data_IF_526611037194
#
_entry.id   IF_526611037194
#
_cell.length_a   1.000
_cell.length_b   1.000
_cell.length_c   1.000
_cell.angle_alpha   90.00
_cell.angle_beta   90.00
_cell.angle_gamma   90.00
#
_symmetry.space_group_name_H-M   'P 1'
#
loop_
_entity.id
_entity.type
_entity.pdbx_description
1 polymer ?
#
# COMPACT_ATOMS: atom_id res chain seq x y z
N UNK A 1 -31.51 -9.96 8.56
CA UNK A 1 -32.78 -9.43 8.28
C UNK A 1 -32.72 -7.98 8.44
N UNK A 2 -31.23 -7.45 8.53
CA UNK A 2 -31.20 -5.79 8.97
C UNK A 2 -30.37 -5.18 7.61
N UNK A 3 -30.26 -5.66 6.50
CA UNK A 3 -29.04 -5.09 5.03
C UNK A 3 -29.94 -4.82 4.28
N UNK A 4 -31.14 -4.22 4.29
CA UNK A 4 -32.07 -3.64 3.11
C UNK A 4 -32.27 -2.28 3.69
N UNK A 5 -30.83 -1.18 2.75
CA UNK A 5 -30.59 0.38 3.40
C UNK A 5 -32.24 0.74 3.20
N UNK A 6 -32.85 1.56 3.94
CA UNK A 6 -33.30 2.41 3.49
C UNK A 6 -33.44 3.20 2.11
N UNK A 7 -33.64 3.11 1.14
CA UNK A 7 -34.02 3.73 -0.57
C UNK A 7 -34.88 4.97 0.20
N UNK A 8 -35.04 5.89 0.70
CA UNK A 8 -35.14 6.96 0.85
C UNK A 8 -36.29 7.02 -0.56
N UNK A 9 -37.52 7.15 -0.38
CA UNK A 9 -38.60 7.46 -1.79
C UNK A 9 -37.91 8.70 -2.69
N UNK A 10 -37.67 8.77 -3.49
CA UNK A 10 -36.96 10.02 -4.22
C UNK A 10 -38.38 10.20 -5.15
N UNK A 11 -38.99 11.53 -4.82
CA UNK A 11 -40.08 11.63 -6.09
C UNK A 11 -39.60 11.64 -7.11
N UNK A 12 -40.59 10.89 -8.05
CA UNK A 12 -39.79 11.31 -9.60
C UNK A 12 -39.80 9.51 -10.16
N UNK A 13 -39.54 8.68 -9.05
CA UNK A 13 -38.98 7.26 -9.34
C UNK A 13 -39.95 6.77 -9.76
N UNK A 14 -40.26 5.33 -10.66
CA UNK A 14 -40.97 4.85 -11.24
C UNK A 14 -41.38 3.52 -10.45
N UNK A 15 -40.25 3.12 -9.82
CA UNK A 15 -39.54 1.75 -8.99
C UNK A 15 -38.55 2.78 -7.42
N UNK A 16 -38.27 2.13 -6.44
CA UNK A 16 -37.19 2.33 -5.82
C UNK A 16 -36.00 2.23 -6.09
N UNK A 17 -35.97 1.19 -7.30
CA UNK A 17 -34.47 0.48 -7.40
C UNK A 17 -34.24 1.98 -8.82
N UNK A 18 -34.65 2.29 -9.61
CA UNK A 18 -34.46 3.24 -10.51
C UNK A 18 -33.43 4.03 -9.59
N UNK A 19 -32.23 4.69 -10.97
CA UNK A 19 -31.46 5.08 -10.47
C UNK A 19 -30.74 6.40 -11.93
N UNK A 20 -30.49 7.51 -11.47
CA UNK A 20 -30.26 8.38 -12.69
C UNK A 20 -29.27 8.09 -13.42
N UNK A 21 -29.68 8.48 -14.82
CA UNK A 21 -28.70 8.59 -15.51
C UNK A 21 -28.65 9.82 -16.18
N UNK A 22 -28.91 10.84 -16.02
CA UNK A 22 -28.64 12.47 -15.63
C UNK A 22 -29.25 12.90 -14.57
N UNK A 23 -28.75 13.81 -14.14
CA UNK A 23 -28.80 14.66 -13.12
C UNK A 23 -29.17 16.22 -13.61
N UNK A 24 -30.03 16.82 -13.51
CA UNK A 24 -30.78 17.79 -13.80
C UNK A 24 -29.98 18.58 -12.81
N UNK A 25 -29.49 19.98 -13.48
CA UNK A 25 -29.45 21.12 -12.10
C UNK A 25 -30.87 21.47 -11.78
N UNK A 26 -30.91 21.97 -10.50
CA UNK A 26 -32.13 23.00 -10.00
C UNK A 26 -32.24 24.46 -10.80
N UNK A 27 -33.19 24.92 -11.05
CA UNK A 27 -33.41 26.06 -11.24
C UNK A 27 -33.09 26.93 -10.45
N UNK A 28 -31.61 27.82 -11.39
CA UNK A 28 -31.25 29.18 -10.49
C UNK A 28 -29.81 28.43 -9.26
N UNK A 29 -29.54 27.29 -9.93
CA UNK A 29 -28.00 26.58 -9.35
C UNK A 29 -27.37 26.17 -10.43
N UNK A 30 -25.98 26.71 -9.89
CA UNK A 30 -24.91 26.68 -10.90
C UNK A 30 -24.04 25.52 -10.16
N UNK A 31 -23.52 24.71 -10.48
CA UNK A 31 -22.53 23.70 -10.17
C UNK A 31 -21.35 23.45 -10.81
N UNK A 32 -19.94 23.32 -10.16
CA UNK A 32 -18.98 23.23 -10.51
C UNK A 32 -18.33 22.39 -12.01
N UNK A 33 -19.63 21.43 -11.99
CA UNK A 33 -19.86 20.37 -13.04
C UNK A 33 -21.25 20.08 -13.79
N UNK A 34 -21.02 21.04 -14.91
CA UNK A 34 -22.85 21.17 -15.53
C UNK A 34 -21.99 21.26 -16.69
N UNK A 35 -22.55 20.35 -17.44
CA UNK A 35 -22.94 20.53 -19.40
C UNK A 35 -24.74 20.75 -19.70
N UNK A 36 -24.19 21.10 -20.76
CA UNK A 36 -26.09 21.25 -21.37
C UNK A 36 -25.69 19.92 -22.14
N UNK A 37 -27.08 19.29 -22.00
CA UNK A 37 -27.57 17.83 -22.69
C UNK A 37 -29.10 17.80 -23.43
N UNK A 38 -29.30 17.03 -24.36
CA UNK A 38 -30.86 17.13 -24.71
C UNK A 38 -32.06 17.54 -23.23
N UNK A 39 -31.67 17.24 -22.59
CA UNK A 39 -32.70 16.97 -21.00
C UNK A 39 -32.46 18.11 -20.44
N UNK A 40 -31.79 19.23 -20.71
CA UNK A 40 -31.38 20.47 -19.99
C UNK A 40 -29.74 20.53 -19.26
N UNK A 41 -29.43 21.05 -18.48
CA UNK A 41 -28.60 21.35 -17.91
C UNK A 41 -28.19 20.20 -16.86
N UNK A 42 -27.11 20.10 -16.45
CA UNK A 42 -26.75 18.57 -15.25
C UNK A 42 -25.43 18.49 -15.63
N UNK A 43 -25.48 16.87 -14.68
CA UNK A 43 -24.50 16.10 -14.64
C UNK A 43 -24.95 14.88 -14.76
N UNK A 44 -23.90 13.78 -15.49
CA UNK A 44 -23.84 12.34 -15.47
C UNK A 44 -24.11 11.81 -14.33
N UNK A 45 -25.18 10.78 -14.14
CA UNK A 45 -25.37 9.87 -12.98
C UNK A 45 -23.67 9.15 -12.57
N UNK A 46 -23.49 8.32 -11.31
CA UNK A 46 -22.19 8.28 -11.14
C UNK A 46 -22.18 7.07 -11.93
N UNK A 47 -23.34 6.29 -11.86
CA UNK A 47 -23.09 4.55 -12.28
C UNK A 47 -22.78 5.31 -14.41
N UNK A 48 -23.63 5.62 -14.27
CA UNK A 48 -23.65 6.32 -16.35
C UNK A 48 -22.40 6.40 -16.54
N UNK A 49 -21.24 7.72 -15.74
CA UNK A 49 -19.85 7.43 -16.33
C UNK A 49 -19.28 6.26 -16.56
N UNK A 50 -19.15 5.31 -15.58
CA UNK A 50 -18.49 3.99 -15.40
C UNK A 50 -18.65 3.24 -16.82
N UNK A 51 -20.07 2.76 -16.86
CA UNK A 51 -20.29 2.23 -18.22
C UNK A 51 -19.98 2.74 -19.59
N UNK A 52 -20.07 4.29 -19.66
CA UNK A 52 -20.04 4.93 -20.98
C UNK A 52 -17.81 4.90 -21.09
N UNK A 53 -17.51 5.20 -20.04
CA UNK A 53 -16.15 5.25 -19.66
C UNK A 53 -15.22 3.86 -20.21
N UNK A 54 -15.61 3.01 -19.69
CA UNK A 54 -15.07 1.52 -19.51
C UNK A 54 -15.83 1.15 -20.92
N UNK A 55 -16.58 1.27 -21.82
CA UNK A 55 -17.31 0.82 -23.12
C UNK A 55 -16.45 1.90 -23.95
N UNK A 56 -15.94 2.85 -23.94
CA UNK A 56 -14.75 3.52 -24.97
C UNK A 56 -13.67 3.28 -24.67
N UNK A 57 -13.21 2.97 -24.18
CA UNK A 57 -11.84 2.09 -23.51
C UNK A 57 -11.27 1.10 -23.93
N UNK A 58 -12.44 -0.05 -23.27
CA UNK A 58 -11.98 -1.00 -23.37
C UNK A 58 -13.19 -2.02 -24.16
N UNK A 59 -13.98 -1.14 -25.03
CA UNK A 59 -14.58 -1.88 -25.69
C UNK A 59 -15.83 -2.47 -25.14
N UNK A 60 -17.28 -3.32 -25.99
CA UNK A 60 -18.34 -3.74 -24.88
C UNK A 60 -18.68 -4.95 -24.00
N UNK A 61 -16.73 -5.39 -24.20
CA UNK A 61 -16.78 -6.47 -23.29
C UNK A 61 -15.58 -6.67 -22.70
N UNK A 62 -15.06 -6.86 -21.62
CA UNK A 62 -13.87 -6.49 -21.98
C UNK A 62 -13.25 -7.87 -20.12
N UNK A 63 -11.82 -7.96 -19.89
CA UNK A 63 -11.66 -9.07 -19.22
C UNK A 63 -12.14 -8.69 -17.41
N UNK A 64 -11.47 -7.45 -16.79
CA UNK A 64 -11.77 -7.59 -15.54
C UNK A 64 -12.40 -6.09 -14.95
N UNK A 65 -13.63 -6.28 -14.22
CA UNK A 65 -13.74 -5.16 -13.57
C UNK A 65 -13.68 -4.76 -12.16
N UNK A 66 -12.87 -3.94 -10.92
CA UNK A 66 -12.47 -3.63 -10.04
C UNK A 66 -13.55 -3.04 -9.34
N UNK A 67 -13.71 -2.99 -8.14
CA UNK A 67 -14.26 -2.09 -6.59
C UNK A 67 -14.10 -2.55 -5.16
N UNK A 68 -14.72 -1.73 -4.97
CA UNK A 68 -14.94 -1.85 -3.72
C UNK A 68 -16.67 -3.00 -2.97
N UNK A 69 -16.30 -3.68 -2.09
CA UNK A 69 -17.82 -4.96 -2.35
C UNK A 69 -18.93 -4.19 -2.28
N UNK A 70 -19.06 -2.62 -1.47
CA UNK A 70 -20.35 -1.85 -1.44
C UNK A 70 -20.55 -1.51 -2.93
N UNK A 71 -19.43 -1.48 -3.70
CA UNK A 71 -20.26 -1.31 -5.05
C UNK A 71 -21.21 -2.72 -5.87
N UNK A 72 -20.90 -3.82 -5.43
CA UNK A 72 -21.58 -4.85 -5.55
C UNK A 72 -23.25 -4.76 -5.90
N UNK A 73 -23.68 -4.19 -4.44
CA UNK A 73 -25.20 -3.85 -4.54
C UNK A 73 -25.84 -2.83 -5.07
N UNK A 74 -25.19 -2.08 -5.64
CA UNK A 74 -25.74 -1.13 -6.21
C UNK A 74 -24.83 -0.64 -7.37
N UNK A 75 -23.38 0.17 -7.79
CA UNK A 75 -22.84 0.67 -8.76
C UNK A 75 -22.87 -0.39 -10.09
N UNK A 76 -21.92 -1.04 -9.61
CA UNK A 76 -21.70 -2.55 -10.54
C UNK A 76 -23.12 -2.96 -11.08
N UNK A 77 -24.24 -3.28 -10.21
CA UNK A 77 -25.42 -3.91 -10.83
C UNK A 77 -25.65 -2.83 -11.87
N UNK A 78 -25.77 -1.60 -12.17
CA UNK A 78 -26.52 -0.62 -12.30
C UNK A 78 -25.31 -0.33 -13.79
N UNK A 79 -24.16 -0.34 -13.45
CA UNK A 79 -23.38 -0.64 -14.60
C UNK A 79 -23.68 -1.41 -15.97
N UNK A 80 -23.90 -3.00 -15.22
CA UNK A 80 -24.31 -3.95 -15.92
C UNK A 80 -25.49 -3.71 -16.51
N UNK A 81 -26.80 -3.65 -15.85
CA UNK A 81 -28.03 -2.76 -16.23
C UNK A 81 -27.87 -1.53 -17.41
N UNK A 82 -26.54 -0.41 -17.52
CA UNK A 82 -27.04 0.12 -18.55
C UNK A 82 -26.19 -0.58 -19.52
N UNK A 83 -25.11 -1.55 -19.38
CA UNK A 83 -24.45 -2.18 -21.09
C UNK A 83 -25.42 -2.88 -21.50
N UNK A 84 -25.99 -3.82 -20.71
CA UNK A 84 -27.05 -4.46 -21.60
C UNK A 84 -27.90 -4.07 -21.89
N UNK A 85 -28.55 -3.09 -21.47
CA UNK A 85 -29.59 -2.09 -21.82
C UNK A 85 -28.97 -1.54 -23.37
N UNK A 86 -27.96 -1.14 -23.11
CA UNK A 86 -27.40 -0.20 -24.51
C UNK A 86 -27.20 -0.93 -25.49
N UNK A 87 -26.40 -2.36 -25.02
CA UNK A 87 -26.10 -3.27 -25.77
C UNK A 87 -26.83 -3.95 -27.03
N UNK A 88 -28.05 -4.38 -26.11
CA UNK A 88 -29.19 -5.14 -26.39
C UNK A 88 -28.35 -6.94 -26.18
N UNK A 89 -27.32 -7.10 -25.60
CA UNK A 89 -26.99 -8.54 -25.42
C UNK A 89 -27.21 -8.70 -23.80
N UNK A 90 -26.84 -9.99 -23.06
CA UNK A 90 -26.62 -10.23 -22.14
C UNK A 90 -25.24 -10.07 -21.10
N UNK A 91 -24.22 -9.59 -22.05
CA UNK A 91 -23.20 -8.76 -21.59
C UNK A 91 -22.85 -7.92 -20.39
N UNK A 92 -22.18 -8.44 -19.14
CA UNK A 92 -22.02 -7.70 -18.19
C UNK A 92 -21.29 -6.36 -18.41
N UNK A 93 -20.53 -6.45 -19.44
CA UNK A 93 -19.30 -5.52 -19.43
C UNK A 93 -17.83 -6.10 -19.49
N UNK A 94 -18.12 -7.07 -18.32
CA UNK A 94 -16.78 -7.64 -18.11
C UNK A 94 -16.64 -8.90 -17.80
N UNK A 95 -15.84 -9.72 -18.17
CA UNK A 95 -15.83 -11.46 -17.87
C UNK A 95 -15.26 -11.88 -16.58
N UNK A 96 -14.85 -11.16 -15.76
CA UNK A 96 -14.73 -10.64 -14.31
C UNK A 96 -15.07 -9.54 -13.16
N UNK A 97 -15.52 -9.94 -12.20
CA UNK A 97 -15.79 -8.53 -11.45
C UNK A 97 -15.50 -9.19 -10.04
N UNK A 98 -14.28 -8.26 -9.85
CA UNK A 98 -13.50 -8.44 -8.69
C UNK A 98 -13.64 -7.14 -7.61
N UNK A 99 -13.89 -8.37 -6.51
CA UNK A 99 -14.56 -6.97 -5.08
C UNK A 99 -13.35 -6.34 -3.83
N UNK A 100 -12.75 -5.74 -3.98
CA UNK A 100 -12.07 -6.03 -2.22
C UNK A 100 -13.42 -5.89 -1.43
N UNK A 101 -12.58 -6.44 0.05
CA UNK A 101 -13.37 -6.02 0.65
C UNK A 101 -13.30 -4.71 1.93
N UNK A 102 -13.93 -4.80 2.82
CA UNK A 102 -13.51 -3.05 3.84
C UNK A 102 -12.29 -3.37 4.63
N UNK A 103 -11.49 -2.25 4.89
CA UNK A 103 -11.04 -2.08 6.11
C UNK A 103 -11.58 -1.53 6.98
N UNK A 104 -11.90 -2.10 7.93
CA UNK A 104 -12.52 -1.91 9.18
C UNK A 104 -11.82 -1.44 10.75
N UNK A 105 -12.76 -0.78 10.78
CA UNK A 105 -11.94 -0.17 12.45
C UNK A 105 -13.02 -0.59 13.32
N UNK A 106 -12.53 -1.29 14.41
CA UNK A 106 -13.39 -1.90 15.22
C UNK A 106 -13.39 -0.96 16.41
N UNK A 107 -12.66 -0.23 16.85
CA UNK A 107 -12.35 0.34 18.29
C UNK A 107 -12.92 2.00 18.26
N UNK A 108 -13.73 2.32 16.46
CA UNK A 108 -14.77 3.11 16.23
C UNK A 108 -14.07 4.62 16.06
N UNK A 109 -13.26 4.69 15.58
CA UNK A 109 -12.63 6.57 15.43
C UNK A 109 -11.74 6.43 14.37
N UNK A 110 -12.07 6.23 13.09
CA UNK A 110 -10.66 6.99 11.94
C UNK A 110 -11.67 7.98 11.64
N UNK A 111 -11.96 9.14 12.64
CA UNK A 111 -12.07 10.58 12.87
C UNK A 111 -11.39 11.68 12.18
N UNK A 112 -12.15 11.99 11.11
CA UNK A 112 -10.99 12.86 10.04
C UNK A 112 -10.74 14.62 10.68
N UNK A 113 -11.82 14.25 12.35
CA UNK A 113 -11.75 15.75 13.06
C UNK A 113 -10.85 16.00 13.98
N UNK A 114 -9.93 14.71 14.02
CA UNK A 114 -8.99 14.51 15.11
C UNK A 114 -7.44 14.63 15.08
N UNK A 115 -7.33 14.68 13.47
CA UNK A 115 -6.13 14.15 13.63
C UNK A 115 -5.37 12.79 13.30
N UNK A 116 -6.21 11.82 12.94
CA UNK A 116 -6.43 10.10 13.51
C UNK A 116 -5.60 9.31 11.94
N UNK A 117 -5.64 8.54 12.11
CA UNK A 117 -5.13 7.48 10.72
C UNK A 117 -6.17 7.12 9.45
N UNK A 118 -7.01 7.90 9.59
CA UNK A 118 -8.05 8.30 8.22
C UNK A 118 -7.72 8.97 7.36
N UNK A 119 -6.38 9.31 6.68
CA UNK A 119 -5.73 9.23 5.66
C UNK A 119 -4.27 9.02 5.54
N UNK A 120 -3.38 8.82 4.45
CA UNK A 120 -2.07 8.32 4.25
C UNK A 120 -1.19 9.57 5.19
N UNK A 121 -1.43 10.81 4.81
CA UNK A 121 -0.99 12.11 5.42
C UNK A 121 -0.80 11.59 6.59
N UNK A 122 -2.31 11.54 7.17
CA UNK A 122 -2.21 11.37 9.08
C UNK A 122 -1.36 10.37 9.63
N UNK A 123 -1.12 8.82 8.73
CA UNK A 123 -0.48 7.89 8.70
C UNK A 123 1.37 9.05 9.25
N UNK A 124 1.42 9.58 7.78
CA UNK A 124 2.83 10.24 7.94
C UNK A 124 3.17 11.32 8.75
N UNK A 125 2.42 11.96 9.54
CA UNK A 125 2.62 12.73 10.26
C UNK A 125 2.62 12.25 11.74
N UNK A 126 1.88 11.18 11.78
CA UNK A 126 2.37 10.07 12.76
C UNK A 126 4.01 9.44 13.28
N UNK A 127 4.52 9.50 11.89
CA UNK A 127 6.23 9.02 11.66
C UNK A 127 6.35 7.68 11.19
N UNK A 128 5.09 7.49 10.95
CA UNK A 128 4.72 5.68 10.30
C UNK A 128 4.99 6.11 8.43
N UNK A 129 6.02 5.78 7.92
CA UNK A 129 6.34 5.37 6.91
C UNK A 129 5.03 4.58 5.59
N UNK A 130 4.29 5.32 4.80
CA UNK A 130 3.13 4.91 4.26
C UNK A 130 2.91 3.11 3.69
N UNK A 131 4.70 2.85 3.18
CA UNK A 131 4.94 1.26 2.92
C UNK A 131 4.57 0.04 3.85
N UNK A 132 4.58 1.02 5.38
CA UNK A 132 3.91 0.20 6.73
C UNK A 132 2.62 -0.22 6.18
N UNK A 133 1.50 0.96 6.05
CA UNK A 133 0.06 0.59 5.66
C UNK A 133 -0.11 -0.54 4.23
N UNK A 134 0.82 -0.06 3.33
CA UNK A 134 0.88 -1.46 2.32
C UNK A 134 1.14 -2.26 2.44
N UNK A 135 2.51 -2.80 3.96
CA UNK A 135 2.54 -4.22 3.90
C UNK A 135 1.17 -4.44 4.68
N UNK A 136 0.50 -3.58 5.33
CA UNK A 136 -0.91 -3.80 6.66
C UNK A 136 -1.66 -4.26 5.42
N UNK A 137 -1.86 -3.84 4.56
CA UNK A 137 -3.28 -4.33 3.53
C UNK A 137 -2.45 -5.46 2.86
N UNK A 138 -1.27 -5.78 2.62
CA UNK A 138 -0.78 -7.44 1.64
C UNK A 138 -0.81 -8.38 2.88
N UNK A 139 -1.01 -7.97 4.09
CA UNK A 139 -1.14 -9.34 5.01
C UNK A 139 -2.13 -10.08 5.05
N UNK A 140 -3.69 -9.55 4.71
CA UNK A 140 -4.31 -10.02 4.45
C UNK A 140 -5.37 -9.92 3.00
N UNK A 141 -5.97 -11.26 2.69
CA UNK A 141 -6.53 -11.42 1.48
C UNK A 141 -7.53 -10.61 1.07
N UNK A 142 -7.55 -10.05 -0.43
CA UNK A 142 -8.28 -8.82 -0.49
C UNK A 142 -9.80 -8.98 -0.44
N UNK A 143 -10.44 -10.11 -0.47
CA UNK A 143 -11.37 -10.61 -0.48
C UNK A 143 -11.98 -10.50 1.61
N UNK A 144 -11.09 -10.52 2.20
CA UNK A 144 -11.14 -10.47 3.39
C UNK A 144 -11.65 -8.87 4.25
N UNK A 145 -12.25 -8.92 5.07
CA UNK A 145 -12.19 -7.81 5.96
C UNK A 145 -10.82 -7.63 6.71
N UNK A 146 -10.21 -5.93 6.53
CA UNK A 146 -8.55 -5.78 6.99
C UNK A 146 -9.35 -5.31 8.29
N UNK A 147 -9.07 -5.27 9.27
CA UNK A 147 -8.72 -4.49 10.87
C UNK A 147 -7.83 -3.85 10.79
N UNK A 148 -8.09 -2.11 10.56
CA UNK A 148 -7.06 -1.45 11.11
C UNK A 148 -6.83 -1.31 12.37
N UNK A 149 -5.98 -1.30 12.83
CA UNK A 149 -5.43 -0.84 14.19
C UNK A 149 -3.86 -0.34 14.43
N UNK A 150 -3.64 0.73 15.49
CA UNK A 150 -2.60 1.42 15.45
C UNK A 150 -1.47 -0.01 15.91
N UNK A 151 -1.44 -1.08 16.33
CA UNK A 151 -0.65 -2.00 16.72
C UNK A 151 -0.49 -2.67 15.57
N UNK A 152 -1.52 -3.29 15.07
CA UNK A 152 -1.33 -3.79 13.55
C UNK A 152 -0.44 -2.89 12.28
N UNK A 153 -0.21 -1.75 12.25
CA UNK A 153 0.26 -0.78 11.80
C UNK A 153 1.59 -0.82 12.35
N UNK A 154 1.97 -0.66 13.52
CA UNK A 154 3.29 -0.75 14.04
C UNK A 154 4.03 -2.12 14.09
N UNK A 155 3.18 -3.49 14.04
CA UNK A 155 3.67 -4.62 13.31
C UNK A 155 3.98 -4.51 12.48
N UNK A 156 3.18 -3.95 11.42
CA UNK A 156 4.10 -3.72 9.42
C UNK A 156 5.05 -2.62 9.89
N UNK A 157 5.14 -2.03 10.29
CA UNK A 157 5.92 -0.99 10.19
C UNK A 157 7.53 -1.91 11.07
N UNK A 158 7.29 -2.70 11.79
CA UNK A 158 8.62 -3.44 12.29
C UNK A 158 8.88 -4.49 11.26
N UNK A 159 8.29 -5.57 10.66
CA UNK A 159 7.86 -6.28 9.56
C UNK A 159 8.40 -5.60 8.81
N UNK A 160 8.25 -4.76 7.98
CA UNK A 160 8.78 -3.59 6.74
C UNK A 160 10.59 -3.28 7.52
N UNK A 161 10.54 -3.18 8.82
CA UNK A 161 12.05 -2.32 8.97
C UNK A 161 12.86 -3.40 8.74
N UNK A 162 12.61 -4.86 9.49
CA UNK A 162 13.55 -5.81 9.59
C UNK A 162 13.48 -6.43 7.84
N UNK A 163 12.74 -6.41 7.03
CA UNK A 163 13.01 -7.07 5.64
C UNK A 163 13.81 -5.76 4.69
N UNK A 164 13.53 -4.77 4.89
CA UNK A 164 14.92 -3.75 4.60
C UNK A 164 16.21 -3.50 4.89
N UNK A 165 16.28 -3.77 6.35
CA UNK A 165 17.57 -4.42 7.13
C UNK A 165 17.97 -5.51 6.10
N UNK A 166 17.42 -6.31 6.53
CA UNK A 166 18.13 -7.60 6.00
C UNK A 166 18.33 -7.57 4.60
N UNK A 167 17.71 -6.96 3.46
CA UNK A 167 17.91 -6.63 1.98
C UNK A 167 18.88 -5.39 1.45
N UNK A 168 18.71 -4.69 2.31
CA UNK A 168 20.34 -3.71 2.54
C UNK A 168 21.82 -4.56 2.66
N UNK A 169 21.84 -6.03 3.91
CA UNK A 169 22.97 -6.24 4.09
C UNK A 169 23.13 -6.90 3.50
N UNK A 170 22.16 -7.78 2.61
CA UNK A 170 22.08 -8.51 1.38
C UNK A 170 22.95 -7.78 -0.29
N UNK A 171 22.53 -6.58 -0.08
CA UNK A 171 23.12 -5.84 -1.39
C UNK A 171 24.65 -5.36 -0.94
N UNK A 172 24.61 -5.16 0.47
CA UNK A 172 26.58 -4.95 0.76
C UNK A 172 26.89 -5.74 0.69
N UNK A 173 26.38 -7.29 0.86
CA UNK A 173 26.96 -9.08 0.20
C UNK A 173 27.30 -9.36 -0.98
N UNK A 174 26.33 -8.58 -1.95
CA UNK A 174 26.40 -8.92 -3.65
C UNK A 174 27.01 -8.07 -4.29
N UNK A 175 27.48 -7.19 -3.40
CA UNK A 175 27.96 -5.96 -3.89
C UNK A 175 27.23 -5.04 -5.31
N UNK A 176 27.83 -4.66 -6.31
CA UNK A 176 26.99 -4.29 -7.32
C UNK A 176 26.83 -4.82 -8.69
N UNK A 177 25.96 -5.77 -8.69
CA UNK A 177 26.26 -6.75 -9.93
C UNK A 177 24.98 -6.36 -10.86
N UNK A 178 25.82 -5.90 -12.32
CA UNK A 178 25.14 -5.13 -13.35
C UNK A 178 23.79 -5.24 -13.52
N UNK A 179 22.98 -6.22 -13.15
CA UNK A 179 21.57 -6.31 -13.02
C UNK A 179 20.77 -5.12 -12.42
N UNK A 180 21.74 -4.61 -11.50
CA UNK A 180 20.76 -3.63 -10.45
C UNK A 180 20.89 -2.89 -10.99
N UNK A 181 21.25 -2.27 -12.18
CA UNK A 181 21.22 -0.77 -12.64
C UNK A 181 19.99 -0.79 -13.03
N UNK A 182 19.30 -1.87 -13.66
CA UNK A 182 18.03 -2.11 -13.78
C UNK A 182 16.80 -1.22 -13.33
N UNK A 183 17.43 -1.34 -11.85
CA UNK A 183 16.60 -0.95 -10.70
C UNK A 183 16.94 0.21 -10.04
N UNK A 184 18.31 0.94 -10.10
CA UNK A 184 18.56 1.64 -9.90
C UNK A 184 18.05 2.78 -10.77
N UNK A 185 18.71 2.70 -12.20
CA UNK A 185 18.22 3.45 -13.28
C UNK A 185 17.30 3.82 -13.67
N UNK A 186 15.71 2.93 -12.99
CA UNK A 186 14.32 2.62 -13.23
C UNK A 186 13.76 3.96 -13.16
N UNK A 187 14.07 5.00 -11.75
CA UNK A 187 13.48 6.62 -12.27
C UNK A 187 13.88 7.38 -13.13
N UNK A 188 15.46 7.01 -13.64
CA UNK A 188 15.76 7.62 -14.72
C UNK A 188 15.42 7.69 -16.56
N UNK A 189 14.74 6.81 -16.39
CA UNK A 189 13.76 6.18 -17.91
C UNK A 189 12.07 5.95 -17.82
N UNK A 190 11.67 5.89 -18.72
CA UNK A 190 10.17 5.27 -19.07
C UNK A 190 10.33 3.90 -18.63
N UNK A 191 11.46 3.30 -18.39
CA UNK A 191 11.29 2.00 -17.56
C UNK A 191 11.22 0.56 -18.40
N UNK A 192 12.16 -0.33 -18.51
CA UNK A 192 11.72 -1.57 -19.45
C UNK A 192 10.49 -2.24 -19.25
N UNK A 193 9.52 -2.74 -20.12
CA UNK A 193 8.85 -3.74 -19.69
C UNK A 193 8.69 -4.59 -18.91
N UNK A 194 8.18 -5.26 -17.45
CA UNK A 194 7.82 -5.59 -16.60
C UNK A 194 8.66 -7.18 -17.05
N UNK A 195 8.30 -7.65 -18.05
CA UNK A 195 8.89 -9.32 -18.97
C UNK A 195 10.29 -8.76 -18.96
N UNK A 196 10.74 -7.85 -19.44
CA UNK A 196 12.28 -8.32 -19.68
C UNK A 196 12.83 -7.76 -18.40
N UNK A 197 12.31 -7.00 -17.31
CA UNK A 197 13.07 -6.74 -15.93
C UNK A 197 12.99 -7.65 -15.17
N UNK A 198 11.82 -8.95 -15.18
CA UNK A 198 12.16 -10.24 -14.64
C UNK A 198 13.20 -11.37 -15.32
N UNK A 199 13.28 -11.35 -16.99
CA UNK A 199 14.33 -11.93 -17.65
C UNK A 199 15.62 -11.38 -17.15
N UNK A 200 15.97 -10.24 -16.84
CA UNK A 200 17.10 -9.98 -16.68
C UNK A 200 17.65 -10.47 -14.92
N UNK A 201 16.73 -10.46 -14.57
CA UNK A 201 16.99 -10.59 -12.71
C UNK A 201 17.03 -12.24 -11.99
N UNK A 202 15.96 -12.74 -13.13
CA UNK A 202 15.73 -13.98 -12.70
C UNK A 202 16.92 -14.99 -13.49
N UNK A 203 17.41 -14.74 -14.59
CA UNK A 203 18.40 -15.41 -15.52
C UNK A 203 19.87 -15.60 -14.37
N UNK A 204 19.78 -15.16 -13.25
CA UNK A 204 20.80 -15.49 -12.17
C UNK A 204 20.41 -16.33 -11.26
N UNK A 205 19.00 -15.98 -11.27
CA UNK A 205 18.58 -17.56 -10.06
C UNK A 205 18.74 -19.25 -10.45
N UNK A 206 19.61 -19.68 -9.56
CA UNK A 206 19.68 -21.27 -9.49
C UNK A 206 18.09 -22.13 -8.53
N UNK A 207 18.41 -23.44 -8.60
CA UNK A 207 17.53 -24.21 -8.79
C UNK A 207 16.52 -24.24 -7.90
N UNK A 208 17.34 -23.71 -5.77
CA UNK A 208 16.38 -23.19 -4.85
C UNK A 208 15.71 -22.38 -4.93
N UNK A 209 16.46 -21.27 -5.42
CA UNK A 209 15.77 -19.85 -5.86
C UNK A 209 14.26 -19.82 -6.71
N UNK A 210 14.57 -20.52 -7.68
CA UNK A 210 13.39 -20.33 -8.78
C UNK A 210 12.66 -21.76 -8.07
N UNK A 211 12.77 -22.46 -7.17
CA UNK A 211 12.10 -23.26 -6.42
C UNK A 211 11.15 -22.54 -5.66
N UNK A 212 11.70 -21.27 -4.78
CA UNK A 212 11.08 -20.88 -3.93
C UNK A 212 9.75 -19.70 -4.67
N UNK A 213 10.65 -18.84 -5.71
CA UNK A 213 9.66 -18.41 -6.84
C UNK A 213 8.61 -18.41 -7.47
N UNK A 214 8.51 -19.81 -7.97
CA UNK A 214 7.48 -20.50 -8.14
C UNK A 214 6.47 -20.79 -7.26
N UNK A 215 7.02 -21.43 -6.24
CA UNK A 215 5.81 -21.10 -4.89
C UNK A 215 4.93 -19.73 -4.79
N UNK A 216 5.80 -18.75 -4.66
CA UNK A 216 5.34 -17.32 -4.70
C UNK A 216 4.71 -17.02 -5.48
N UNK A 217 4.88 -17.55 -7.03
CA UNK A 217 3.93 -17.49 -8.07
C UNK A 217 2.56 -18.37 -8.49
N UNK A 218 2.85 -19.74 -7.42
CA UNK A 218 1.44 -20.07 -7.31
C UNK A 218 0.59 -19.65 -6.43
N UNK A 219 1.55 -19.02 -5.15
CA UNK A 219 0.40 -18.56 -4.24
C UNK A 219 -0.40 -17.42 -4.77
N UNK A 220 0.39 -16.74 -5.64
CA UNK A 220 -0.14 -15.49 -6.26
C UNK A 220 -1.35 -15.44 -7.38
N UNK A 221 -0.56 -16.62 -8.64
CA UNK A 221 -1.93 -17.17 -9.10
C UNK A 221 -3.11 -17.93 -8.47
N UNK A 222 -3.48 -18.17 -7.54
CA UNK A 222 -4.36 -18.72 -6.59
C UNK A 222 -5.02 -17.58 -6.39
N UNK A 223 -5.99 -16.87 -6.73
CA UNK A 223 -6.86 -15.40 -6.14
C UNK A 223 -5.86 -14.35 -5.72
N UNK A 224 -4.48 -14.31 -6.10
CA UNK A 224 -3.98 -13.31 -5.30
C UNK A 224 -3.91 -13.55 -3.58
N UNK A 225 -3.69 -14.54 -3.52
CA UNK A 225 -3.00 -15.23 -2.04
C UNK A 225 -1.69 -14.64 -1.30
N UNK A 226 -1.74 -13.17 -1.78
CA UNK A 226 -0.76 -12.73 -0.80
C UNK A 226 -0.12 -13.38 0.30
N UNK A 227 -0.86 -13.12 1.39
CA UNK A 227 -0.81 -13.98 3.17
C UNK A 227 0.38 -15.14 2.87
N UNK A 228 -0.24 -15.67 1.91
CA UNK A 228 0.62 -17.10 1.38
C UNK A 228 1.83 -16.66 0.56
N UNK A 229 1.99 -15.71 -0.10
CA UNK A 229 2.98 -15.82 -0.82
C UNK A 229 4.05 -14.84 0.03
N UNK A 230 3.82 -13.46 0.94
CA UNK A 230 4.48 -13.00 1.84
C UNK A 230 5.69 -13.68 2.65
N UNK A 231 5.19 -14.96 3.31
CA UNK A 231 6.37 -15.50 4.35
C UNK A 231 7.37 -16.13 3.50
N UNK A 232 7.20 -16.11 2.28
CA UNK A 232 7.96 -16.87 1.28
C UNK A 232 8.95 -15.94 1.09
N UNK A 233 8.95 -14.47 1.34
CA UNK A 233 9.75 -13.46 1.19
C UNK A 233 10.92 -13.75 2.37
N UNK A 234 10.40 -13.35 3.65
CA UNK A 234 11.09 -14.10 5.10
C UNK A 234 12.09 -15.44 4.56
N UNK A 235 11.39 -16.58 3.92
CA UNK A 235 12.01 -17.28 3.56
C UNK A 235 13.36 -17.61 3.09
N UNK A 236 12.97 -16.96 1.56
CA UNK A 236 14.34 -16.36 0.71
C UNK A 236 15.49 -15.32 1.59
N UNK A 237 14.90 -15.06 2.70
CA UNK A 237 16.03 -13.99 3.49
C UNK A 237 16.76 -15.13 4.01
N UNK A 238 16.30 -15.63 4.92
CA UNK A 238 16.45 -16.66 5.73
C UNK A 238 17.41 -18.20 5.15
N UNK A 239 16.80 -18.70 4.39
CA UNK A 239 17.52 -19.56 3.58
C UNK A 239 19.35 -19.31 3.12
N UNK A 240 19.96 -20.48 4.34
CA UNK A 240 21.91 -20.23 4.19
C UNK A 240 22.29 -21.04 3.04
N UNK A 241 21.17 -21.29 1.83
CA UNK A 241 21.77 -22.55 0.88
C UNK A 241 21.77 -21.81 -0.24
N UNK A 242 20.98 -20.20 -0.49
CA UNK A 242 21.16 -19.36 -1.57
C UNK A 242 21.80 -18.22 -1.17
N UNK A 243 22.74 -18.08 -2.34
CA UNK A 243 24.17 -17.23 -2.49
C UNK A 243 23.55 -15.29 -1.96
N UNK A 244 24.27 -14.53 -2.07
CA UNK A 244 23.70 -13.22 -1.49
C UNK A 244 22.61 -12.41 -2.98
N UNK A 245 23.84 -12.55 -3.62
CA UNK A 245 22.94 -11.87 -5.40
C UNK A 245 21.49 -12.74 -5.95
N UNK A 246 21.99 -14.47 -5.38
CA UNK A 246 20.46 -15.17 -5.90
C UNK A 246 19.36 -14.56 -4.98
N UNK A 247 19.58 -14.84 -3.52
CA UNK A 247 18.43 -13.44 -2.58
C UNK A 247 18.25 -12.77 -3.06
N UNK A 248 19.59 -11.27 -3.30
CA UNK A 248 18.88 -10.21 -3.76
C UNK A 248 18.24 -10.31 -5.31
N UNK A 249 18.17 -11.09 -6.03
CA UNK A 249 17.52 -11.45 -7.45
C UNK A 249 16.23 -11.70 -6.73
N UNK A 250 15.99 -12.70 -6.34
CA UNK A 250 14.83 -13.27 -5.92
C UNK A 250 13.90 -12.82 -4.91
N UNK A 251 14.33 -12.15 -4.34
CA UNK A 251 13.80 -10.92 -3.22
C UNK A 251 13.07 -9.61 -4.45
N UNK A 252 14.29 -9.13 -5.46
CA UNK A 252 13.79 -8.12 -6.51
C UNK A 252 12.69 -8.13 -7.26
N UNK A 253 12.71 -9.84 -7.70
CA UNK A 253 12.13 -10.87 -8.31
C UNK A 253 10.21 -10.67 -7.92
N UNK A 254 10.69 -11.13 -6.27
CA UNK A 254 9.13 -10.96 -5.76
C UNK A 254 8.67 -9.55 -5.38
N UNK A 255 9.58 -8.52 -4.88
CA UNK A 255 8.97 -7.17 -4.73
C UNK A 255 8.35 -6.23 -5.62
N UNK A 256 9.01 -7.06 -7.24
CA UNK A 256 7.99 -6.31 -8.25
C UNK A 256 6.76 -6.63 -8.48
N UNK A 257 6.12 -7.86 -7.28
CA UNK A 257 4.98 -7.73 -7.27
C UNK A 257 4.01 -7.37 -6.00
N UNK A 258 5.01 -7.12 -5.34
CA UNK A 258 4.45 -6.78 -3.84
C UNK A 258 4.44 -5.24 -3.32
N UNK A 259 5.36 -4.77 -4.53
CA UNK A 259 5.50 -2.96 -4.59
C UNK A 259 6.20 -2.36 -3.01
N UNK A 260 7.18 -3.10 -2.16
CA UNK A 260 7.29 -2.61 -0.83
C UNK A 260 8.92 -2.13 -1.28
N UNK A 261 9.52 -1.86 -2.14
CA UNK A 261 10.63 -0.84 -2.65
C UNK A 261 11.52 -1.75 -1.99
N UNK A 262 11.88 -2.83 -1.57
CA UNK A 262 12.96 -3.44 -0.45
C UNK A 262 14.24 -3.22 -1.17
N UNK A 263 14.46 -2.82 -2.34
CA UNK A 263 15.63 -2.73 -2.52
C UNK A 263 16.59 -1.17 -2.72
N UNK A 264 15.16 -0.19 -2.96
CA UNK A 264 15.42 1.03 -3.41
C UNK A 264 15.29 1.41 -1.95
N UNK A 265 14.50 1.32 -0.69
CA UNK A 265 13.96 2.34 0.52
C UNK A 265 15.70 1.75 1.57
N UNK A 266 16.10 2.62 1.68
CA UNK A 266 17.11 2.40 3.37
C UNK A 266 16.33 2.50 4.65
N UNK A 267 16.57 1.89 5.43
CA UNK A 267 16.20 1.94 6.68
C UNK A 267 15.87 3.53 6.99
N UNK A 268 17.06 4.40 6.99
CA UNK A 268 16.71 5.54 7.10
C UNK A 268 15.90 6.29 6.75
N UNK A 269 15.48 6.04 5.18
CA UNK A 269 14.17 5.76 4.44
C UNK A 269 12.94 6.25 5.13
N UNK A 270 13.17 5.18 6.31
CA UNK A 270 11.57 4.63 7.07
C UNK A 270 11.62 5.69 8.30
N UNK A 271 12.47 6.32 8.36
CA UNK A 271 12.42 7.28 9.89
C UNK A 271 11.74 8.32 9.56
N UNK A 272 10.42 8.64 9.37
CA UNK A 272 9.62 9.52 9.19
C UNK A 272 9.92 10.53 10.43
N UNK A 273 10.19 12.12 10.61
CA UNK A 273 9.73 12.66 11.39
C UNK A 273 8.40 12.66 12.07
N UNK A 274 7.71 12.39 12.93
CA UNK A 274 6.50 12.72 14.05
C UNK A 274 6.27 14.23 13.59
N UNK A 275 5.32 14.89 13.39
CA UNK A 275 4.46 16.05 13.32
C UNK A 275 4.71 16.47 15.11
N UNK A 276 4.34 15.96 15.71
CA UNK A 276 5.01 16.19 17.12
C UNK A 276 6.01 15.83 18.22
N UNK A 277 6.90 15.78 17.43
CA UNK A 277 8.65 15.32 17.83
C UNK A 277 9.16 16.95 18.15
N UNK A 278 9.62 16.90 19.74
CA UNK A 278 9.91 17.60 20.56
C UNK A 278 11.57 17.92 20.35
N UNK A 279 12.52 17.48 19.73
CA UNK A 279 13.24 17.97 19.23
C UNK A 279 13.45 17.68 17.49
N UNK A 280 14.58 18.46 17.60
CA UNK A 280 15.63 18.56 15.98
C UNK A 280 16.29 17.33 15.74
N UNK A 281 16.38 16.57 14.47
CA UNK A 281 17.38 15.60 14.01
C UNK A 281 18.69 15.88 14.30
N UNK A 282 19.26 17.29 14.16
CA UNK A 282 20.35 17.74 14.08
C UNK A 282 20.74 17.47 15.54
N UNK A 283 20.28 17.78 16.63
CA UNK A 283 20.24 17.99 17.63
C UNK A 283 20.02 16.83 18.49
N UNK A 284 19.14 15.45 18.20
CA UNK A 284 19.77 14.30 18.35
C UNK A 284 20.95 13.96 18.24
N UNK A 285 21.54 13.84 16.74
CA UNK A 285 23.45 13.30 16.26
C UNK A 285 24.53 14.30 16.98
N UNK A 286 23.74 14.91 17.59
CA UNK A 286 24.77 16.00 19.09
C UNK A 286 24.93 15.32 19.87
N UNK A 287 23.65 14.92 20.44
CA UNK A 287 23.44 14.13 21.68
C UNK A 287 24.07 12.40 21.13
N UNK A 288 23.48 12.04 20.61
CA UNK A 288 24.34 10.70 20.52
C UNK A 288 25.61 10.72 20.53
N UNK A 289 26.29 11.70 19.69
CA UNK A 289 27.97 11.83 19.49
C UNK A 289 28.36 12.01 21.50
N UNK A 290 27.50 12.46 21.99
CA UNK A 290 28.15 12.89 23.68
C UNK A 290 27.81 11.52 24.06
N UNK A 291 26.95 10.80 23.66
CA UNK A 291 26.43 9.09 24.15
C UNK A 291 27.81 8.36 24.02
N UNK A 292 28.28 8.23 22.41
CA UNK A 292 29.53 7.92 22.09
C UNK A 292 30.51 7.99 23.35
N UNK A 293 31.09 9.66 23.19
CA UNK A 293 31.51 9.84 24.03
C UNK A 293 31.85 9.48 25.24
N UNK A 294 31.05 9.30 26.38
CA UNK A 294 30.48 9.02 27.61
C UNK A 294 31.10 7.72 27.52
N UNK A 295 30.70 6.58 26.68
CA UNK A 295 30.71 5.25 26.80
C UNK A 295 32.34 5.28 26.39
N UNK A 296 32.86 5.50 25.13
CA UNK A 296 34.29 5.68 25.31
C UNK A 296 35.12 6.04 26.54
N UNK A 297 34.90 7.20 27.58
CA UNK A 297 35.12 7.26 28.63
C UNK A 297 34.99 6.67 29.34
N UNK A 298 34.08 5.59 29.74
CA UNK A 298 33.14 4.56 30.60
C UNK A 298 32.56 5.46 31.58
N UNK A 299 31.75 6.41 30.68
CA UNK A 299 31.18 7.19 32.03
C UNK A 299 29.62 6.83 31.53
N UNK A 300 29.37 5.84 32.22
CA UNK A 300 28.41 4.83 32.19
C UNK A 300 27.16 5.62 32.69
N UNK A 301 27.09 6.83 33.83
CA UNK A 301 26.19 7.40 34.24
C UNK A 301 25.73 8.76 33.15
N UNK A 302 26.52 9.34 32.68
CA UNK A 302 26.72 10.37 31.82
C UNK A 302 25.51 9.85 30.35
N UNK A 303 25.81 8.62 29.93
CA UNK A 303 25.72 7.75 28.64
C UNK A 303 24.34 7.65 29.14
N UNK A 304 23.61 7.42 30.04
CA UNK A 304 22.50 6.71 30.69
C UNK A 304 21.50 8.06 30.76
N UNK A 305 21.90 8.64 31.52
CA UNK A 305 21.21 10.29 31.23
C UNK A 305 20.91 10.90 30.04
N UNK A 306 21.90 10.92 28.87
CA UNK A 306 21.35 11.17 27.76
C UNK A 306 20.57 10.63 27.09
N UNK A 307 20.43 9.23 27.71
CA UNK A 307 19.56 8.23 26.53
C UNK A 307 18.32 8.51 27.60
N UNK A 308 17.94 9.08 28.43
CA UNK A 308 16.56 8.81 29.20
C UNK A 308 16.28 10.40 28.89
N UNK A 309 17.23 11.03 28.67
CA UNK A 309 16.57 12.62 28.01
C UNK A 309 16.40 12.37 26.43
N UNK A 310 16.67 11.84 26.01
CA UNK A 310 16.40 11.60 24.29
C UNK A 310 15.06 10.55 24.37
N UNK A 311 14.80 9.65 25.33
CA UNK A 311 13.87 9.27 25.13
C UNK A 311 12.69 9.76 26.16
N UNK A 312 12.86 11.00 26.77
CA UNK A 312 11.79 11.91 27.01
C UNK A 312 11.29 12.86 25.43
N UNK A 313 12.15 13.03 25.12
CA UNK A 313 11.86 13.50 23.56
C UNK A 313 11.58 12.89 22.69
N UNK A 314 11.11 11.42 22.67
CA UNK A 314 10.31 10.61 21.71
C UNK A 314 11.49 10.26 20.98
N UNK A 315 12.47 10.00 21.52
CA UNK A 315 13.57 8.99 20.62
C UNK A 315 14.16 7.84 21.37
N UNK A 316 14.18 6.43 20.64
CA UNK A 316 14.49 5.66 21.07
C UNK A 316 16.31 5.59 20.49
N UNK A 317 16.84 5.14 21.09
CA UNK A 317 18.42 5.37 20.88
C UNK A 317 18.28 3.13 21.15
N UNK A 318 19.39 2.48 20.36
CA UNK A 318 19.94 1.30 19.86
C UNK A 318 21.29 1.31 20.12
N UNK A 319 21.86 0.56 20.70
CA UNK A 319 23.68 -0.18 20.82
C UNK A 319 23.51 -0.74 19.91
N UNK A 320 24.25 -0.90 18.48
CA UNK A 320 24.58 -1.54 18.22
C UNK A 320 26.18 -1.96 17.92
N UNK A 321 26.42 -2.98 17.19
CA UNK A 321 28.14 -3.31 16.43
C UNK A 321 28.78 -2.15 15.68
N UNK A 322 29.12 -1.09 16.16
CA UNK A 322 29.55 0.24 15.60
C UNK A 322 28.92 1.42 16.06
N UNK A 323 28.45 2.09 14.72
CA UNK A 323 27.54 3.82 15.62
C UNK A 323 26.66 3.24 15.88
N UNK A 324 26.21 4.27 17.08
CA UNK A 324 24.72 4.42 17.72
C UNK A 324 23.36 4.72 16.80
N UNK A 325 22.71 3.64 16.49
CA UNK A 325 21.52 3.91 15.86
C UNK A 325 20.19 4.68 16.72
N UNK A 326 19.21 5.88 15.93
CA UNK A 326 18.28 6.00 16.67
C UNK A 326 17.14 5.83 15.85
N UNK A 327 15.78 5.48 16.41
CA UNK A 327 14.43 6.02 15.76
C UNK A 327 13.26 6.41 16.43
N UNK A 328 12.41 7.06 16.06
CA UNK A 328 11.57 7.91 16.90
C UNK A 328 10.65 7.26 17.65
N UNK A 329 10.11 6.87 18.89
CA UNK A 329 9.07 6.23 19.78
C UNK A 329 7.63 7.05 18.75
N UNK A 330 7.22 6.06 18.55
CA UNK A 330 5.97 6.29 17.77
C UNK A 330 5.01 6.04 19.02
N UNK A 331 4.00 7.13 18.82
CA UNK A 331 2.90 6.83 19.25
C UNK A 331 1.23 6.45 18.44
N UNK A 332 1.41 5.12 18.77
CA UNK A 332 0.71 4.05 17.64
C UNK A 332 -0.15 3.34 18.89
#
# INVERSE_FOLDING_TARGET
>A
DETIGRIVEVEGKRNPADFALWRRSAPGEQRQMEWLSPWGPGAPGWHLECSVMSMKYLGTQFDIHTGGIDHREIHHCNEIAQNQAFTGTDRTGANFWMHNNFLVDRGGKMSKSKGGFATLAGVAEKGVHPLAYRLLCLSAHYRSELEFSTEALAAALTRLTRLIIATEQLRSQAGTPDWLRLIDEAPASKGASVAYQRSVIEAGLGAQAQGLLAQFDTALSNDLMVPQALPLLEQALADKSIAADEKLRLIASMDMALGLALLTTARIDLRLRPAEAKIEEAAIEIRIAERQQARAAKDYAASDRIRDELAECGVAVMDGAGAMHWDWILDL
#
